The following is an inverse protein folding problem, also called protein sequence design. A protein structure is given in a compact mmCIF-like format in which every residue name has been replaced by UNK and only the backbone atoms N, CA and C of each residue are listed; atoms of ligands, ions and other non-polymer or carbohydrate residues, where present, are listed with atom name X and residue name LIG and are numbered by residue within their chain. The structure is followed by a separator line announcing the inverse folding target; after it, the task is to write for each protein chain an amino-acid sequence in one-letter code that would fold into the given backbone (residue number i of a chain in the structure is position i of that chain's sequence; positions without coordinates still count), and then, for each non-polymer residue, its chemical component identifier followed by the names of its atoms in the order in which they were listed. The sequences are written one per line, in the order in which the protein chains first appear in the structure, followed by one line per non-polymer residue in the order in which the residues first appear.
data_IF_860024942632
#
_entry.id   IF_860024942632
#
_cell.length_a   1.000
_cell.length_b   1.000
_cell.length_c   1.000
_cell.angle_alpha   90.00
_cell.angle_beta   90.00
_cell.angle_gamma   90.00
#
_symmetry.space_group_name_H-M   'P 1'
#
loop_
_entity.id
_entity.type
_entity.pdbx_description
1 polymer ?
#
# COMPACT_ATOMS: atom_id res chain seq x y z
N UNK A 1 18.38 -11.65 12.06
CA UNK A 1 18.98 -13.25 11.89
C UNK A 1 17.06 -13.55 12.42
N UNK A 2 16.62 -13.07 13.13
CA UNK A 2 15.08 -13.28 13.69
C UNK A 2 14.19 -13.45 12.39
N UNK A 3 14.25 -13.00 11.45
CA UNK A 3 13.32 -12.83 10.34
C UNK A 3 14.16 -13.76 8.58
N UNK A 4 15.35 -14.36 9.21
CA UNK A 4 16.33 -15.05 8.04
C UNK A 4 15.31 -16.26 7.35
N UNK A 5 14.64 -16.81 8.01
CA UNK A 5 13.66 -18.21 7.48
C UNK A 5 12.59 -17.28 6.77
N UNK A 6 12.50 -16.01 6.73
CA UNK A 6 11.09 -15.51 5.90
C UNK A 6 11.86 -15.31 4.26
N UNK A 7 13.59 -14.83 4.44
CA UNK A 7 13.82 -14.53 3.26
C UNK A 7 13.64 -15.44 2.25
N UNK A 8 14.23 -16.83 2.61
CA UNK A 8 13.97 -18.28 2.30
C UNK A 8 12.52 -18.53 1.85
N UNK A 9 11.49 -18.71 2.62
CA UNK A 9 10.57 -18.69 1.80
C UNK A 9 9.83 -17.52 1.30
N UNK A 10 10.42 -16.04 0.76
CA UNK A 10 9.87 -15.30 -0.35
C UNK A 10 10.85 -16.13 -1.23
N UNK A 11 12.13 -16.41 -1.31
CA UNK A 11 12.61 -16.69 -2.44
C UNK A 11 12.06 -18.29 -3.10
N UNK A 12 11.86 -19.27 -2.22
CA UNK A 12 10.98 -20.66 -2.86
C UNK A 12 9.65 -20.20 -3.40
N UNK A 13 9.32 -19.08 -3.00
CA UNK A 13 7.65 -18.84 -3.31
C UNK A 13 8.01 -17.78 -4.60
N UNK A 14 8.99 -17.49 -5.50
CA UNK A 14 8.94 -17.04 -6.86
C UNK A 14 9.61 -15.57 -6.36
N UNK A 15 9.67 -15.28 -5.20
CA UNK A 15 9.53 -13.62 -4.93
C UNK A 15 11.54 -13.15 -4.72
N UNK A 16 11.39 -11.83 -4.19
CA UNK A 16 12.31 -11.92 -3.85
C UNK A 16 12.81 -10.20 -3.21
N UNK A 17 14.12 -9.90 -2.56
CA UNK A 17 14.05 -8.77 -1.89
C UNK A 17 15.36 -8.05 -2.35
N UNK A 18 14.47 -6.76 -2.93
CA UNK A 18 15.60 -5.60 -3.17
C UNK A 18 15.83 -5.00 -2.29
N UNK A 19 17.07 -4.39 -2.30
CA UNK A 19 18.19 -2.95 -1.48
C UNK A 19 18.94 -2.34 -2.56
N UNK A 20 18.59 -1.05 -2.56
CA UNK A 20 19.31 0.10 -2.93
C UNK A 20 21.18 -0.08 -2.39
N UNK A 21 20.93 -0.43 -1.11
CA UNK A 21 22.13 -0.26 -0.08
C UNK A 21 23.15 -1.36 -0.11
N UNK A 22 24.50 -1.57 -0.02
CA UNK A 22 25.36 -2.46 0.41
C UNK A 22 24.79 -3.37 1.74
N UNK A 23 24.87 -4.31 1.57
CA UNK A 23 24.89 -5.22 3.09
C UNK A 23 25.41 -4.84 4.05
N UNK A 24 26.37 -4.28 4.13
CA UNK A 24 27.48 -3.91 4.74
C UNK A 24 27.21 -2.57 5.58
N UNK A 25 26.46 -1.93 4.52
CA UNK A 25 25.94 -0.06 4.99
C UNK A 25 25.45 -0.07 6.53
N UNK A 26 25.64 0.91 6.97
CA UNK A 26 24.74 1.09 8.43
C UNK A 26 23.53 1.92 8.29
N UNK A 27 22.54 1.21 9.10
CA UNK A 27 21.09 1.38 9.11
C UNK A 27 21.29 3.00 9.41
N UNK A 28 20.46 4.06 8.65
CA UNK A 28 20.34 4.75 8.50
C UNK A 28 18.47 5.29 8.39
N UNK A 29 18.42 6.21 9.56
CA UNK A 29 16.72 6.16 9.64
C UNK A 29 16.20 6.95 8.59
N UNK A 30 16.75 8.15 7.98
CA UNK A 30 16.52 8.93 6.45
C UNK A 30 16.27 7.74 5.71
N UNK A 31 16.96 6.31 5.24
CA UNK A 31 16.86 5.41 4.34
C UNK A 31 15.11 4.62 3.93
N UNK A 32 14.46 5.14 5.16
CA UNK A 32 13.27 4.32 5.48
C UNK A 32 12.05 5.12 4.61
N UNK A 33 12.43 6.72 4.17
CA UNK A 33 11.38 7.74 3.98
C UNK A 33 12.36 7.58 2.34
N UNK A 34 13.64 7.55 2.07
CA UNK A 34 13.95 7.49 1.16
C UNK A 34 13.70 5.77 -0.15
N UNK A 35 13.53 4.80 0.55
CA UNK A 35 12.95 3.66 0.03
C UNK A 35 12.07 3.58 -0.19
N UNK A 36 10.77 4.27 0.35
CA UNK A 36 9.24 4.05 0.31
C UNK A 36 8.73 5.21 -1.58
N UNK A 37 10.03 5.84 -2.17
CA UNK A 37 9.71 5.88 -3.62
C UNK A 37 10.11 4.68 -4.47
N UNK A 38 10.41 3.52 -4.14
CA UNK A 38 10.40 2.43 -4.64
C UNK A 38 9.64 1.60 -4.49
N UNK A 39 8.99 1.40 -3.17
CA UNK A 39 7.61 0.89 -3.16
C UNK A 39 6.45 1.06 -3.92
N UNK A 40 6.57 2.71 -3.70
CA UNK A 40 5.64 2.83 -5.50
C UNK A 40 6.08 3.22 -6.36
N UNK A 41 7.10 3.05 -6.85
CA UNK A 41 7.57 2.86 -8.33
C UNK A 41 7.31 1.43 -8.69
N UNK A 42 7.60 0.84 -7.84
CA UNK A 42 7.47 -0.82 -8.05
C UNK A 42 5.71 -0.81 -8.46
N UNK A 43 4.53 -0.33 -8.07
CA UNK A 43 3.26 -0.73 -7.89
C UNK A 43 2.56 0.51 -8.94
N UNK A 44 1.44 -0.20 -9.48
CA UNK A 44 0.52 0.23 -10.38
C UNK A 44 -0.12 1.41 -9.55
N UNK A 45 -0.76 1.07 -8.37
CA UNK A 45 -0.80 2.26 -7.61
C UNK A 45 -0.51 2.12 -5.90
N UNK A 46 -1.08 2.63 -5.05
CA UNK A 46 -0.65 2.68 -3.64
C UNK A 46 -1.87 2.62 -2.77
N UNK A 47 -2.74 1.72 -1.83
CA UNK A 47 -3.60 1.48 -0.80
C UNK A 47 -3.14 1.90 0.43
N UNK A 48 -3.66 3.17 0.88
CA UNK A 48 -3.28 3.48 2.45
C UNK A 48 -4.36 3.01 3.06
N UNK A 49 -4.31 1.94 3.86
CA UNK A 49 -5.44 1.30 4.64
C UNK A 49 -5.50 2.53 6.18
N UNK A 50 -4.74 3.13 6.88
CA UNK A 50 -4.54 3.53 8.28
C UNK A 50 -3.30 4.76 8.17
N UNK A 51 -3.22 5.95 8.21
CA UNK A 51 -2.28 7.03 8.53
C UNK A 51 -2.36 8.06 9.35
N UNK A 52 -1.81 7.92 10.61
CA UNK A 52 -1.91 8.51 11.44
C UNK A 52 -1.54 10.15 10.90
N UNK A 53 -1.65 11.49 11.54
CA UNK A 53 -1.48 12.55 10.94
C UNK A 53 0.59 12.15 11.26
N UNK A 54 1.34 12.64 10.00
CA UNK A 54 2.77 12.72 9.70
C UNK A 54 3.14 11.42 9.88
N UNK A 55 2.27 10.41 9.36
CA UNK A 55 2.56 8.78 9.58
C UNK A 55 3.44 8.03 8.00
N UNK A 56 4.34 7.69 8.51
CA UNK A 56 5.19 7.14 7.24
C UNK A 56 4.68 6.91 5.68
N UNK A 57 3.39 6.61 6.05
CA UNK A 57 2.33 5.93 4.42
C UNK A 57 2.07 7.30 3.89
N UNK A 58 2.21 8.15 4.58
CA UNK A 58 1.78 9.29 3.67
C UNK A 58 3.18 9.72 2.78
N UNK A 59 4.15 9.53 3.10
CA UNK A 59 5.64 9.71 2.23
C UNK A 59 5.38 8.83 1.07
N UNK A 60 5.31 7.70 1.44
CA UNK A 60 5.01 6.51 0.26
C UNK A 60 3.41 7.30 -0.44
N UNK A 61 2.37 7.36 -0.77
CA UNK A 61 1.28 8.41 -1.10
C UNK A 61 2.28 9.83 -1.69
N UNK A 62 2.97 10.15 -1.09
CA UNK A 62 3.16 11.55 -1.97
C UNK A 62 4.37 10.78 -2.64
N UNK A 63 4.79 10.10 -2.61
CA UNK A 63 5.95 9.71 -3.80
C UNK A 63 4.91 8.99 -5.00
N UNK A 64 3.81 8.07 -4.63
CA UNK A 64 3.30 7.68 -6.07
C UNK A 64 2.46 9.06 -6.71
N UNK A 65 1.93 9.83 -5.77
CA UNK A 65 1.66 11.20 -6.63
C UNK A 65 2.93 11.88 -7.42
N UNK A 66 4.03 11.94 -7.03
CA UNK A 66 5.06 12.43 -8.00
C UNK A 66 5.72 11.69 -9.11
N UNK A 67 5.01 10.32 -9.37
CA UNK A 67 5.46 9.14 -9.76
C UNK A 67 4.39 9.07 -11.15
N UNK A 68 2.84 9.90 -10.63
CA UNK A 68 2.01 9.89 -12.12
C UNK A 68 1.24 8.40 -11.03
N UNK A 69 0.99 8.29 -10.31
CA UNK A 69 0.40 6.70 -9.83
C UNK A 69 -0.44 7.09 -9.02
N UNK A 70 -1.90 6.23 -9.32
CA UNK A 70 -3.36 6.84 -8.12
C UNK A 70 -3.03 5.88 -7.08
N UNK A 71 -3.76 6.92 -5.95
CA UNK A 71 -3.18 6.60 -4.67
C UNK A 71 -4.68 6.54 -3.91
N UNK A 72 -5.23 5.06 -3.58
CA UNK A 72 -6.05 4.81 -3.23
C UNK A 72 -6.15 4.98 -1.43
N UNK A 73 -7.34 5.10 -0.54
CA UNK A 73 -7.58 5.45 0.72
C UNK A 73 -8.64 4.88 1.32
N UNK A 74 -9.02 4.07 1.92
CA UNK A 74 -9.96 3.83 3.15
C UNK A 74 -10.30 4.42 4.00
N UNK A 75 -11.55 5.21 3.78
CA UNK A 75 -11.88 6.26 4.55
C UNK A 75 -11.46 6.07 6.47
N UNK A 76 -11.74 6.23 7.23
CA UNK A 76 -12.10 6.43 8.56
C UNK A 76 -13.17 7.16 9.27
N UNK A 77 -13.14 7.03 10.99
CA UNK A 77 -14.13 7.96 11.13
C UNK A 77 -13.13 9.28 11.42
N UNK A 78 -13.81 10.18 11.27
CA UNK A 78 -13.26 11.65 11.44
C UNK A 78 -12.41 11.87 12.93
N UNK A 79 -12.80 11.00 14.10
CA UNK A 79 -12.68 10.81 15.84
C UNK A 79 -11.53 10.07 15.86
N UNK A 80 -11.24 9.43 14.71
CA UNK A 80 -10.03 8.57 14.75
C UNK A 80 -8.63 8.72 14.74
N UNK A 81 -7.26 9.10 15.09
CA UNK A 81 -6.50 9.51 14.54
C UNK A 81 -5.70 8.68 13.94
N UNK A 82 -6.14 7.04 13.66
CA UNK A 82 -5.58 6.84 12.53
C UNK A 82 -5.90 7.15 11.16
N UNK A 83 -6.87 7.70 11.06
CA UNK A 83 -7.51 7.58 9.64
C UNK A 83 -7.38 9.39 9.65
N UNK A 84 -6.62 10.01 10.26
CA UNK A 84 -6.84 11.53 9.93
C UNK A 84 -6.27 11.42 8.14
N UNK A 85 -4.74 10.93 8.22
CA UNK A 85 -4.06 11.14 6.63
C UNK A 85 -4.72 10.09 5.37
N UNK A 86 -5.56 9.62 5.55
CA UNK A 86 -6.33 9.10 4.52
C UNK A 86 -7.56 9.59 4.32
N UNK A 87 -7.89 9.97 5.46
CA UNK A 87 -8.95 11.08 4.67
C UNK A 87 -8.90 12.70 4.51
N UNK A 88 -7.92 13.09 4.43
CA UNK A 88 -6.96 13.96 4.15
C UNK A 88 -6.64 13.85 2.74
N UNK A 89 -6.27 12.54 2.56
CA UNK A 89 -5.65 12.25 0.99
C UNK A 89 -7.14 12.04 0.01
N UNK A 90 -8.07 11.81 0.40
CA UNK A 90 -9.16 11.58 -0.12
C UNK A 90 -10.30 12.61 -0.56
N UNK A 91 -9.66 13.64 0.43
CA UNK A 91 -10.34 15.03 0.17
C UNK A 91 -9.73 15.85 -0.50
N UNK A 92 -7.98 15.38 -0.91
CA UNK A 92 -7.35 15.68 -1.61
C UNK A 92 -7.27 15.08 -3.17
N UNK A 93 -7.92 14.19 -3.39
CA UNK A 93 -7.95 13.82 -4.86
C UNK A 93 -7.57 12.26 -4.76
N UNK A 94 -7.18 11.86 -3.57
CA UNK A 94 -7.03 10.23 -3.80
C UNK A 94 -8.66 9.47 -3.65
N UNK A 95 -8.49 8.47 -4.36
CA UNK A 95 -9.73 7.63 -4.26
C UNK A 95 -10.25 6.73 -3.17
N UNK A 96 -11.54 6.84 -2.87
CA UNK A 96 -11.89 6.07 -1.53
C UNK A 96 -12.48 5.21 -2.37
N UNK A 97 -12.17 3.78 -1.56
CA UNK A 97 -11.98 2.54 -1.59
C UNK A 97 -12.83 1.81 -0.69
N UNK A 98 -13.73 0.96 -0.59
CA UNK A 98 -14.63 0.49 0.20
C UNK A 98 -14.58 -0.94 0.07
N UNK A 99 -14.10 -1.57 -0.70
CA UNK A 99 -13.56 -2.99 -1.53
C UNK A 99 -12.54 -3.17 -2.63
N UNK A 100 -11.86 -4.77 -2.41
CA UNK A 100 -10.66 -4.63 -3.41
C UNK A 100 -11.28 -4.43 -5.16
N UNK A 101 -12.24 -4.80 -5.35
CA UNK A 101 -13.22 -4.21 -6.55
C UNK A 101 -12.90 -3.22 -7.06
N UNK A 102 -12.81 -2.13 -6.24
CA UNK A 102 -12.81 -0.50 -7.08
C UNK A 102 -11.54 -0.30 -7.15
N UNK A 103 -11.00 -0.76 -6.70
CA UNK A 103 -8.85 -1.29 -7.25
C UNK A 103 -9.01 -1.60 -8.64
N UNK A 104 -9.33 -3.23 -8.36
CA UNK A 104 -9.54 -3.84 -9.55
C UNK A 104 -9.97 -3.24 -11.03
N UNK A 105 -11.31 -3.00 -10.67
CA UNK A 105 -12.17 -2.16 -12.19
C UNK A 105 -11.26 -0.94 -11.96
N UNK A 106 -10.77 -0.33 -11.36
CA UNK A 106 -9.82 0.93 -11.94
C UNK A 106 -8.65 0.75 -12.98
N UNK A 107 -8.19 -0.59 -12.93
CA UNK A 107 -7.33 -1.04 -13.32
C UNK A 107 -7.50 -2.12 -14.68
N UNK A 108 -8.71 -2.09 -14.92
CA UNK A 108 -9.66 -3.20 -15.97
C UNK A 108 -9.50 -4.91 -15.37
N UNK A 109 -8.69 -5.07 -13.92
CA UNK A 109 -8.37 -6.34 -13.64
C UNK A 109 -9.47 -7.23 -13.15
N UNK A 110 -9.31 -8.41 -13.78
CA UNK A 110 -10.40 -9.31 -13.22
C UNK A 110 -9.87 -10.47 -11.81
N UNK A 111 -10.90 -10.49 -10.90
CA UNK A 111 -10.37 -10.96 -9.47
C UNK A 111 -10.26 -11.83 -9.46
N UNK A 112 -9.29 -12.66 -9.04
CA UNK A 112 -8.71 -14.15 -8.76
C UNK A 112 -9.23 -14.63 -8.00
N UNK A 113 -10.13 -14.36 -7.37
CA UNK A 113 -11.19 -14.45 -6.57
C UNK A 113 -12.59 -14.64 -6.24
N UNK A 114 -12.98 -16.30 -6.23
CA UNK A 114 -14.21 -16.74 -6.56
C UNK A 114 -14.99 -16.55 -4.85
N UNK A 115 -15.54 -15.67 -5.10
CA UNK A 115 -16.74 -15.34 -3.70
C UNK A 115 -17.64 -16.66 -3.60
N UNK A 116 -17.52 -17.26 -2.21
CA UNK A 116 -18.36 -18.47 -2.13
C UNK A 116 -20.24 -18.07 -2.38
N UNK A 117 -20.92 -18.67 -3.06
CA UNK A 117 -22.24 -18.25 -3.69
C UNK A 117 -23.25 -18.13 -2.20
N UNK A 118 -22.63 -18.60 -1.24
CA UNK A 118 -23.72 -18.11 0.10
C UNK A 118 -22.77 -16.29 0.50
N UNK A 119 -22.24 -15.96 -0.35
CA UNK A 119 -21.96 -14.65 0.26
C UNK A 119 -22.30 -13.75 -1.58
N UNK A 120 -22.62 -14.35 -1.98
CA UNK A 120 -23.16 -13.52 -3.62
C UNK A 120 -24.07 -12.51 -3.05
N UNK A 121 -25.28 -13.04 -2.14
CA UNK A 121 -26.27 -11.79 -2.37
C UNK A 121 -26.29 -10.66 -1.66
N UNK A 122 -24.98 -10.92 -0.51
CA UNK A 122 -24.67 -9.85 -0.21
C UNK A 122 -24.41 -8.64 -0.87
N UNK A 123 -23.73 -8.64 -2.14
CA UNK A 123 -23.27 -8.30 -2.97
C UNK A 123 -23.59 -7.36 -4.13
N UNK A 124 -24.96 -8.82 -4.49
CA UNK A 124 -25.94 -8.15 -5.18
C UNK A 124 -27.14 -7.01 -4.74
#
# INVERSE_FOLDING_TARGET
EENEWLFHKIIENGGCVVSEYHPDEEKDMANFPARNRIISGLALGVLVVEAPYRGGSTITAKHARLQGKEVFCIPNRLDEPAGYSTNWLIQNGANLVMEPDDILQYYDLQPKITIPKEYEEIYN
#
